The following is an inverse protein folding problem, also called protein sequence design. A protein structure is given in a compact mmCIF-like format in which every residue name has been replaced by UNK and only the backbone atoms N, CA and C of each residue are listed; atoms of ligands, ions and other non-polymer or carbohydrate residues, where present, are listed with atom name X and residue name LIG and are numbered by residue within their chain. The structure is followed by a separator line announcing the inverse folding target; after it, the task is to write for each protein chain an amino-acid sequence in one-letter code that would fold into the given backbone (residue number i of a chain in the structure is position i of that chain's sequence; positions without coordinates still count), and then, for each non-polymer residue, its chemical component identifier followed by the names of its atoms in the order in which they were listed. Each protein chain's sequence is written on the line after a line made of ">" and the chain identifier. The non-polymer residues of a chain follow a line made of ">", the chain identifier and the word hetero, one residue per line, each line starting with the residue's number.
data_IF_036124245295
#
_entry.id   IF_036124245295
#
_cell.length_a   1.000
_cell.length_b   1.000
_cell.length_c   1.000
_cell.angle_alpha   90.00
_cell.angle_beta   90.00
_cell.angle_gamma   90.00
#
_symmetry.space_group_name_H-M   'P 1'
#
loop_
_entity.id
_entity.type
_entity.pdbx_description
1 polymer ?
#
# COMPACT_ATOMS: atom_id res chain seq x y z
N UNK A 1 9.11 19.65 -9.58
CA UNK A 1 9.84 18.67 -8.04
C UNK A 1 9.62 19.28 -7.02
N UNK A 2 10.24 20.30 -6.39
CA UNK A 2 10.01 21.06 -5.24
C UNK A 2 8.70 21.23 -4.83
N UNK A 3 7.72 21.20 -5.17
CA UNK A 3 6.06 21.74 -4.40
C UNK A 3 5.53 20.59 -4.07
N UNK A 4 5.42 19.04 -4.31
CA UNK A 4 5.69 17.76 -3.93
C UNK A 4 5.62 17.52 -2.25
N UNK A 5 7.07 17.90 -2.56
CA UNK A 5 7.71 17.64 -1.31
C UNK A 5 7.96 18.85 -0.30
N UNK A 6 6.94 19.88 -0.69
CA UNK A 6 7.46 20.87 0.21
C UNK A 6 5.67 20.35 0.73
N UNK A 7 4.80 20.74 -0.02
CA UNK A 7 2.82 20.35 0.78
C UNK A 7 3.15 19.25 1.27
N UNK A 8 4.05 17.94 1.34
CA UNK A 8 3.82 16.75 2.00
C UNK A 8 4.26 17.32 3.70
N UNK A 9 5.04 18.01 3.63
CA UNK A 9 5.65 18.29 5.30
C UNK A 9 5.15 19.66 5.89
N UNK A 10 4.43 20.87 5.28
CA UNK A 10 3.39 21.86 6.19
C UNK A 10 1.98 21.59 5.61
N UNK A 11 1.46 20.50 5.59
CA UNK A 11 -0.04 20.78 5.55
C UNK A 11 -0.82 20.81 6.71
N UNK A 12 -1.14 21.80 7.49
CA UNK A 12 -1.32 22.35 8.97
C UNK A 12 -2.72 21.54 9.51
N UNK A 13 -2.60 20.17 9.69
CA UNK A 13 -3.95 20.51 10.80
C UNK A 13 -4.84 18.84 10.93
N UNK A 14 -4.09 17.52 10.89
CA UNK A 14 -4.68 16.43 10.99
C UNK A 14 -3.95 15.46 10.01
N UNK A 15 -2.89 15.85 9.30
CA UNK A 15 -1.96 14.85 8.48
C UNK A 15 -0.99 14.77 8.87
N UNK A 16 -0.53 14.71 10.20
CA UNK A 16 0.75 14.41 10.71
C UNK A 16 0.92 13.01 11.62
N UNK A 17 -0.59 12.29 11.63
CA UNK A 17 -0.76 10.61 11.98
C UNK A 17 -0.21 10.47 10.32
N UNK A 18 -0.66 10.25 9.54
CA UNK A 18 -0.19 9.57 8.22
C UNK A 18 0.86 9.52 7.45
N UNK A 19 1.28 10.99 7.53
CA UNK A 19 2.99 10.67 6.95
C UNK A 19 3.95 10.10 7.99
N UNK A 20 3.48 10.11 9.63
CA UNK A 20 3.99 8.91 10.72
C UNK A 20 3.90 7.19 10.35
N UNK A 21 2.49 7.10 9.78
CA UNK A 21 2.66 5.82 9.48
C UNK A 21 3.43 4.93 8.40
N UNK A 22 3.02 5.91 7.33
CA UNK A 22 4.05 5.36 5.79
C UNK A 22 5.36 5.54 5.97
N UNK A 23 5.80 6.71 6.97
CA UNK A 23 7.41 6.49 7.48
C UNK A 23 7.83 5.49 8.10
N UNK A 24 7.04 4.69 8.87
CA UNK A 24 7.39 3.62 9.90
C UNK A 24 7.07 2.38 9.11
N UNK A 25 6.21 2.33 7.82
CA UNK A 25 5.60 1.48 7.72
C UNK A 25 7.25 0.94 6.59
N UNK A 26 7.89 1.96 6.54
CA UNK A 26 9.05 1.95 5.32
C UNK A 26 10.28 1.97 6.02
N UNK A 27 10.39 2.55 7.53
CA UNK A 27 11.36 2.36 8.40
C UNK A 27 11.23 0.84 8.89
N UNK A 28 10.11 -0.12 8.56
CA UNK A 28 10.09 -1.46 9.30
C UNK A 28 11.15 -1.78 7.54
N UNK A 29 11.31 -1.73 6.81
CA UNK A 29 11.94 -2.33 5.72
C UNK A 29 13.70 -1.98 6.04
N UNK A 30 13.71 -0.88 6.95
CA UNK A 30 15.15 -0.52 7.31
C UNK A 30 15.53 -1.51 8.92
N UNK A 31 14.72 -1.77 9.54
CA UNK A 31 15.15 -2.15 11.17
C UNK A 31 15.02 -3.78 11.32
N UNK A 32 14.56 -4.77 9.97
CA UNK A 32 14.35 -6.05 9.54
C UNK A 32 15.95 -6.92 9.28
N UNK A 33 16.72 -6.04 8.90
CA UNK A 33 17.76 -6.40 8.10
C UNK A 33 17.46 -6.26 6.28
N UNK A 34 18.30 -5.72 5.72
CA UNK A 34 18.42 -5.71 4.02
C UNK A 34 17.51 -7.11 3.57
N UNK A 35 17.55 -8.05 4.18
CA UNK A 35 17.28 -9.46 2.92
C UNK A 35 15.92 -9.75 3.69
N UNK A 36 15.11 -8.91 4.20
CA UNK A 36 13.48 -9.15 4.54
C UNK A 36 12.58 -7.93 3.77
N UNK A 37 13.25 -6.90 3.39
CA UNK A 37 12.48 -5.75 2.89
C UNK A 37 13.00 -6.01 1.83
N UNK A 38 14.04 -6.46 1.34
CA UNK A 38 14.54 -7.08 -0.37
C UNK A 38 13.82 -7.82 -1.15
N UNK A 39 13.03 -8.50 -0.31
CA UNK A 39 11.84 -9.79 -0.80
C UNK A 39 10.60 -8.74 -1.08
N UNK A 40 10.03 -8.04 -0.17
CA UNK A 40 8.82 -7.82 0.04
C UNK A 40 8.74 -6.05 -1.06
N UNK A 41 9.56 -5.50 -1.27
CA UNK A 41 9.46 -4.49 -2.12
C UNK A 41 9.32 -5.26 -3.21
N UNK A 42 10.36 -5.87 -4.02
CA UNK A 42 9.91 -7.11 -5.07
C UNK A 42 8.65 -7.75 -5.03
N UNK A 43 8.01 -7.79 -4.33
CA UNK A 43 6.22 -8.51 -3.80
C UNK A 43 5.54 -7.27 -3.99
N UNK A 44 5.93 -5.90 -3.50
CA UNK A 44 5.05 -4.87 -3.70
C UNK A 44 5.06 -4.57 -5.11
N UNK A 45 5.99 -4.55 -5.83
CA UNK A 45 6.16 -4.37 -7.12
C UNK A 45 5.78 -5.73 -8.50
N UNK A 46 5.29 -7.01 -7.66
CA UNK A 46 5.18 -8.39 -8.12
C UNK A 46 4.20 -8.13 -9.44
N UNK A 47 3.05 -7.75 -9.10
CA UNK A 47 1.87 -7.97 -10.11
C UNK A 47 2.68 -6.94 -11.59
N UNK A 48 3.38 -6.96 -12.31
CA UNK A 48 4.15 -7.13 -13.39
C UNK A 48 5.42 -5.77 -13.14
N UNK A 49 6.24 -6.23 -13.01
CA UNK A 49 7.35 -5.99 -12.62
C UNK A 49 8.26 -5.08 -13.28
N UNK A 50 7.95 -5.40 -14.92
CA UNK A 50 8.63 -4.66 -15.73
C UNK A 50 7.50 -3.42 -16.24
N UNK A 51 6.36 -3.32 -15.77
CA UNK A 51 5.68 -2.53 -15.62
C UNK A 51 5.59 -1.29 -14.74
N UNK A 52 5.69 -1.73 -13.46
CA UNK A 52 6.13 -0.83 -12.47
C UNK A 52 7.05 -0.47 -12.14
N UNK A 53 8.51 -1.03 -12.39
CA UNK A 53 9.81 -0.71 -12.42
C UNK A 53 10.14 0.43 -13.59
N UNK A 54 9.16 0.31 -15.11
CA UNK A 54 9.46 1.27 -16.05
C UNK A 54 8.69 2.68 -15.40
N UNK A 55 7.22 2.69 -14.93
CA UNK A 55 6.26 3.64 -14.69
C UNK A 55 7.16 4.54 -13.23
N UNK A 56 7.18 4.11 -12.46
CA UNK A 56 8.03 4.07 -10.82
C UNK A 56 9.80 4.91 -11.77
N UNK A 57 10.43 4.45 -12.20
CA UNK A 57 11.46 4.95 -12.81
C UNK A 57 11.52 6.25 -14.31
N UNK A 58 10.34 6.03 -14.77
CA UNK A 58 10.11 7.26 -15.87
C UNK A 58 9.82 8.36 -14.62
N UNK A 59 8.58 8.35 -13.56
CA UNK A 59 8.20 9.41 -12.85
C UNK A 59 9.27 9.81 -11.68
N UNK A 60 10.17 8.99 -11.62
CA UNK A 60 11.70 9.34 -10.63
C UNK A 60 12.79 9.35 -11.54
N UNK A 61 12.37 9.62 -12.54
CA UNK A 61 13.68 9.84 -13.14
C UNK A 61 15.35 9.02 -13.49
N UNK A 62 14.61 7.57 -12.75
CA UNK A 62 15.90 7.16 -12.41
C UNK A 62 15.53 5.25 -13.88
N UNK A 63 17.18 4.77 -14.12
CA UNK A 63 16.12 3.58 -14.73
C UNK A 63 15.96 2.22 -14.07
N UNK A 64 15.16 2.40 -12.90
CA UNK A 64 14.73 1.10 -12.63
C UNK A 64 14.49 -0.09 -13.29
N UNK A 65 14.32 0.16 -14.67
CA UNK A 65 13.47 -1.04 -15.40
C UNK A 65 14.64 -1.80 -15.80
N UNK A 66 16.14 -0.97 -16.10
CA UNK A 66 17.45 -1.93 -16.69
C UNK A 66 18.32 -2.20 -14.94
N UNK A 67 17.86 -1.69 -13.94
CA UNK A 67 18.68 -1.11 -13.01
C UNK A 67 17.87 -1.32 -11.83
N UNK A 68 16.89 -2.33 -11.22
CA UNK A 68 16.02 -2.54 -10.21
C UNK A 68 16.74 -2.73 -8.63
N UNK A 69 17.92 -2.46 -9.07
CA UNK A 69 18.99 -2.97 -7.99
C UNK A 69 19.32 -1.78 -7.25
N UNK A 70 18.98 -0.86 -7.60
CA UNK A 70 19.16 0.28 -7.15
C UNK A 70 18.04 0.69 -5.84
N UNK A 71 16.56 0.49 -6.44
CA UNK A 71 16.14 0.35 -5.12
C UNK A 71 16.86 -0.69 -3.75
N UNK A 72 17.53 -1.38 -3.65
CA UNK A 72 18.49 -2.20 -2.86
C UNK A 72 19.28 -1.49 -1.84
N UNK A 73 19.99 -1.13 -2.93
CA UNK A 73 21.06 -0.14 -2.69
C UNK A 73 21.08 1.44 -2.23
N UNK A 74 19.83 1.96 -2.36
CA UNK A 74 19.90 3.50 -2.33
C UNK A 74 18.17 3.46 -0.95
N UNK A 75 18.32 3.30 0.06
CA UNK A 75 16.94 3.72 0.96
C UNK A 75 16.08 4.75 0.50
N UNK A 76 17.13 6.30 0.18
CA UNK A 76 15.91 7.10 -0.18
C UNK A 76 15.39 6.77 -1.49
N UNK A 77 15.77 6.14 -2.21
CA UNK A 77 15.15 5.77 -3.44
C UNK A 77 14.04 4.98 -3.24
N UNK A 78 14.25 3.62 -2.13
CA UNK A 78 13.13 2.63 -1.81
C UNK A 78 11.98 3.43 -1.12
N UNK A 79 12.38 4.24 -0.29
CA UNK A 79 11.62 4.95 -0.04
C UNK A 79 10.44 5.96 -0.90
N UNK A 80 11.40 6.62 -2.05
CA UNK A 80 10.85 7.16 -2.95
C UNK A 80 9.67 6.46 -3.69
N UNK A 81 10.34 5.20 -3.82
CA UNK A 81 9.58 4.06 -4.87
C UNK A 81 7.67 3.53 -3.35
N UNK A 82 8.24 3.54 -2.88
CA UNK A 82 7.23 2.85 -1.90
C UNK A 82 5.81 4.11 -1.58
N UNK A 83 6.69 5.37 -1.58
CA UNK A 83 5.68 6.36 -1.47
C UNK A 83 5.18 6.39 -2.94
N UNK A 84 5.83 6.31 -4.20
CA UNK A 84 5.15 6.45 -4.98
C UNK A 84 4.45 4.94 -5.07
N UNK A 85 4.28 4.08 -5.33
CA UNK A 85 3.32 3.32 -5.28
C UNK A 85 2.33 3.12 -4.64
N UNK A 86 2.15 3.72 -3.37
CA UNK A 86 1.23 4.37 -2.38
C UNK A 86 0.71 5.41 -2.92
N UNK A 87 0.75 6.37 -3.96
CA UNK A 87 0.26 7.82 -4.50
C UNK A 87 -0.37 7.33 -5.50
N UNK A 88 0.23 6.75 -6.58
CA UNK A 88 -0.21 5.90 -7.96
C UNK A 88 -1.02 5.17 -8.13
N UNK A 89 -2.51 5.22 -8.12
CA UNK A 89 -2.65 3.85 -8.95
C UNK A 89 -2.25 3.13 -9.94
N UNK A 90 -2.83 1.72 -10.41
CA UNK A 90 -2.00 0.60 -10.92
C UNK A 90 -2.61 0.70 -12.06
N UNK A 91 -3.90 0.91 -12.15
CA UNK A 91 -4.68 0.95 -13.51
C UNK A 91 -5.74 2.42 -13.21
N UNK A 92 -6.18 2.77 -14.73
CA UNK A 92 -7.14 4.12 -15.13
C UNK A 92 -8.26 4.12 -13.76
N UNK A 93 -8.56 3.01 -13.17
CA UNK A 93 -10.15 2.79 -13.09
C UNK A 93 -10.07 2.38 -11.61
N UNK A 94 -9.27 2.37 -10.80
CA UNK A 94 -8.42 1.86 -9.89
C UNK A 94 -7.97 2.65 -8.45
N UNK A 95 -8.16 2.66 -7.49
CA UNK A 95 -7.71 4.11 -6.76
C UNK A 95 -6.70 3.81 -6.21
N UNK A 96 -5.82 5.39 -6.29
CA UNK A 96 -4.44 4.73 -5.26
C UNK A 96 -4.47 4.17 -3.90
N UNK A 97 -3.38 3.66 -3.32
CA UNK A 97 -3.67 2.93 -1.48
C UNK A 97 -4.20 4.51 -0.87
N UNK A 98 -3.32 5.40 -1.24
CA UNK A 98 -3.41 6.92 -0.22
C UNK A 98 -5.69 7.11 -0.40
N UNK A 99 -6.06 6.77 -1.34
CA UNK A 99 -6.88 7.75 -1.60
C UNK A 99 -8.37 6.60 -0.62
N UNK A 100 -7.83 5.45 -1.09
CA UNK A 100 -8.75 4.25 -0.27
C UNK A 100 -8.73 4.34 1.71
N UNK A 101 -7.30 4.86 1.86
CA UNK A 101 -7.27 4.71 3.38
C UNK A 101 -7.76 6.48 4.00
N UNK A 102 -7.49 7.28 3.01
CA UNK A 102 -8.19 8.51 3.34
C UNK A 102 -9.34 8.54 3.42
N UNK A 103 -9.91 8.05 2.74
CA UNK A 103 -11.89 7.81 2.08
C UNK A 103 -12.06 8.63 1.36
N UNK A 104 -11.33 9.23 0.37
CA UNK A 104 -11.49 10.28 -0.97
C UNK A 104 -12.08 9.43 -1.77
N UNK A 105 -11.80 8.30 -2.11
CA UNK A 105 -12.00 7.06 -2.97
C UNK A 105 -13.49 6.96 -2.52
N UNK A 106 -14.36 6.63 -3.46
CA UNK A 106 -15.83 6.57 -3.75
C UNK A 106 -16.19 5.50 -4.27
N UNK A 107 -16.58 4.06 -3.09
CA UNK A 107 -16.70 2.55 -4.17
C UNK A 107 -17.55 2.66 -5.35
N UNK A 108 -17.30 2.35 -5.93
CA UNK A 108 -18.38 2.47 -7.36
C UNK A 108 -19.65 1.06 -6.87
N UNK A 109 -20.51 0.69 -7.88
CA UNK A 109 -21.19 -0.23 -7.62
C UNK A 109 -20.74 -2.09 -7.64
N UNK A 110 -19.82 -1.65 -8.60
CA UNK A 110 -19.19 -3.24 -8.61
C UNK A 110 -18.04 -3.18 -7.58
N UNK A 111 -17.39 -2.54 -6.98
CA UNK A 111 -16.67 -2.32 -5.75
C UNK A 111 -17.88 -2.73 -4.56
N UNK A 112 -18.88 -2.08 -4.00
CA UNK A 112 -19.67 -2.53 -3.43
C UNK A 112 -19.91 -3.99 -3.61
N UNK A 113 -20.44 -4.81 -4.80
CA UNK A 113 -20.68 -5.63 -5.35
C UNK A 113 -19.70 -7.04 -4.74
N UNK A 114 -18.12 -6.31 -5.31
CA UNK A 114 -16.82 -7.31 -4.76
C UNK A 114 -16.56 -7.32 -3.46
N UNK A 115 -17.42 -6.32 -2.50
CA UNK A 115 -17.53 -6.33 -0.42
C UNK A 115 -16.24 -5.06 -0.44
N UNK A 116 -15.69 -4.40 -1.35
CA UNK A 116 -15.05 -3.67 -1.08
C UNK A 116 -15.46 -1.86 -0.62
N UNK A 117 -14.96 -1.86 0.30
CA UNK A 117 -14.99 -0.23 1.51
C UNK A 117 -14.05 0.44 1.54
N UNK A 118 -13.86 1.79 1.44
CA UNK A 118 -13.07 2.37 2.02
C UNK A 118 -12.66 2.61 2.95
N UNK A 119 -10.95 1.91 3.25
CA UNK A 119 -10.69 1.18 4.71
C UNK A 119 -9.23 0.54 4.42
N UNK A 120 -8.94 0.43 5.83
CA UNK A 120 -7.35 -0.77 5.44
C UNK A 120 -7.44 -1.85 4.67
N UNK A 121 -8.76 -2.79 4.93
CA UNK A 121 -9.01 -3.77 4.13
C UNK A 121 -8.76 -3.86 2.67
N UNK A 122 -9.15 -2.53 1.88
CA UNK A 122 -8.81 -2.02 0.08
C UNK A 122 -8.04 -1.57 0.19
N UNK A 123 -7.41 -0.97 1.10
CA UNK A 123 -6.38 -0.02 0.93
C UNK A 123 -5.14 -1.66 0.67
N UNK A 124 -4.90 -3.02 1.84
CA UNK A 124 -4.58 -3.69 1.58
C UNK A 124 -4.29 -4.58 0.16
N UNK A 125 -6.06 -4.76 -0.50
CA UNK A 125 -6.98 -5.30 -1.76
C UNK A 125 -5.63 -4.52 -2.87
N UNK A 126 -5.46 -2.98 -3.05
CA UNK A 126 -5.01 -2.24 -3.72
C UNK A 126 -3.68 -2.62 -3.89
N UNK A 127 -2.73 -2.58 -2.78
CA UNK A 127 -1.68 -3.47 -2.94
C UNK A 127 -1.10 -4.55 -3.02
N UNK A 128 -1.59 -5.35 -2.62
CA UNK A 128 -1.44 -6.72 -2.19
C UNK A 128 -2.63 -7.24 -2.50
N UNK A 129 -3.71 -7.22 -3.45
CA UNK A 129 -5.00 -8.16 -3.10
C UNK A 129 -5.32 -9.72 -3.57
N UNK A 130 -4.48 -9.63 -4.52
CA UNK A 130 -4.28 -11.32 -5.39
C UNK A 130 -3.45 -12.65 -4.14
N UNK A 131 -2.54 -11.93 -3.56
CA UNK A 131 -1.98 -12.65 -2.66
C UNK A 131 -3.29 -13.06 -1.52
N UNK A 132 -3.49 -11.71 -0.30
CA UNK A 132 -3.88 -11.29 0.74
C UNK A 132 -5.54 -11.50 1.17
N UNK A 133 -6.47 -11.12 -0.30
CA UNK A 133 -7.91 -10.71 -0.56
C UNK A 133 -8.83 -11.74 -0.86
N UNK A 134 -9.77 -12.09 -0.50
CA UNK A 134 -10.71 -12.77 -1.50
C UNK A 134 -11.13 -14.66 -1.17
N UNK A 135 -9.89 -15.08 -0.30
CA UNK A 135 -9.90 -15.82 0.16
C UNK A 135 -10.30 -16.61 1.89
N UNK A 136 -10.86 -15.59 2.37
CA UNK A 136 -11.25 -15.54 3.60
C UNK A 136 -10.03 -15.22 4.45
N UNK A 137 -10.18 -15.12 6.19
CA UNK A 137 -8.82 -15.27 6.95
C UNK A 137 -7.24 -15.98 6.20
N UNK A 138 -6.29 -15.69 6.32
CA UNK A 138 -5.39 -16.11 5.94
C UNK A 138 -3.66 -15.47 6.74
N UNK A 139 -2.88 -16.21 7.27
CA UNK A 139 -1.74 -15.76 8.01
C UNK A 139 -1.36 -14.28 7.55
N UNK A 140 -1.19 -13.96 5.73
CA UNK A 140 -0.37 -13.10 5.20
C UNK A 140 -1.01 -11.74 5.49
N UNK A 141 -2.31 -11.59 5.75
CA UNK A 141 -3.49 -10.39 5.54
C UNK A 141 -3.38 -10.77 6.99
N UNK A 142 -3.63 -11.73 7.95
CA UNK A 142 -3.13 -11.18 9.92
C UNK A 142 -2.04 -10.75 10.01
N UNK A 143 -0.72 -10.68 9.43
CA UNK A 143 0.40 -10.44 9.45
C UNK A 143 0.43 -8.96 9.26
N UNK A 144 -0.39 -8.76 8.29
CA UNK A 144 -0.16 -7.06 8.10
C UNK A 144 -1.15 -5.93 8.95
N UNK A 145 -2.15 -7.16 9.09
CA UNK A 145 -2.94 -6.65 10.11
C UNK A 145 -2.72 -6.55 11.19
N UNK A 146 -2.03 -7.40 12.01
CA UNK A 146 -1.38 -7.28 13.79
C UNK A 146 -0.86 -6.08 13.47
N UNK A 147 0.49 -5.39 12.69
CA UNK A 147 1.60 -4.61 12.46
C UNK A 147 0.63 -3.26 12.58
N UNK A 148 -0.58 -3.21 11.81
CA UNK A 148 -1.34 -1.93 11.90
C UNK A 148 -1.68 -1.63 12.71
N UNK A 149 -2.63 -2.66 13.87
CA UNK A 149 -2.95 -2.60 15.11
C UNK A 149 -1.63 -1.82 15.91
N UNK A 150 -0.55 -2.72 16.29
CA UNK A 150 0.56 -2.38 16.61
C UNK A 150 1.31 -1.13 16.31
N UNK A 151 0.88 -0.67 15.42
CA UNK A 151 1.50 0.91 15.18
C UNK A 151 0.53 2.33 15.87
N UNK A 152 -1.22 1.75 15.32
CA UNK A 152 -1.85 2.18 16.46
C UNK A 152 -1.69 2.62 17.83
N UNK A 153 -1.44 1.73 18.76
CA UNK A 153 -0.77 1.83 20.03
C UNK A 153 0.07 2.56 19.90
N UNK A 154 1.51 2.32 19.08
CA UNK A 154 2.64 2.94 19.49
C UNK A 154 2.43 4.27 19.53
N UNK A 155 1.64 5.01 18.07
CA UNK A 155 1.07 6.44 18.09
C UNK A 155 0.13 6.96 19.06
N UNK A 156 0.12 5.91 19.93
CA UNK A 156 -1.40 6.66 21.31
C UNK A 156 -2.27 6.81 20.44
N UNK A 157 -2.94 6.24 19.20
CA UNK A 157 -4.14 6.41 18.49
C UNK A 157 -5.47 5.43 19.01
N UNK A 158 -4.10 3.93 19.78
CA UNK A 158 -4.92 2.82 20.12
C UNK A 158 -5.87 2.01 18.42
N UNK A 159 -6.21 1.18 19.03
CA UNK A 159 -6.24 -0.23 18.46
C UNK A 159 -7.98 -0.07 17.94
N UNK A 160 -8.66 0.65 18.88
CA UNK A 160 -10.48 0.44 18.68
C UNK A 160 -10.31 1.46 17.63
N UNK A 161 -9.58 2.87 17.18
CA UNK A 161 -9.95 3.41 16.55
C UNK A 161 -9.19 3.29 14.88
N UNK A 162 -9.01 1.82 15.35
CA UNK A 162 -8.79 1.46 13.56
C UNK A 162 -10.09 0.99 13.12
N UNK A 163 -11.34 0.70 13.46
CA UNK A 163 -12.62 0.61 13.45
C UNK A 163 -13.24 -0.70 13.07
N UNK A 164 -14.18 -0.69 11.99
CA UNK A 164 -14.80 -2.05 12.59
C UNK A 164 -14.35 -3.33 11.24
N UNK A 165 -13.99 -4.33 11.37
CA UNK A 165 -13.35 -5.48 11.20
C UNK A 165 -14.02 -5.33 9.72
N UNK A 166 -15.27 -5.33 9.34
CA UNK A 166 -15.37 -4.65 7.79
C UNK A 166 -14.75 -4.08 7.05
N UNK A 167 -14.04 -2.71 7.27
CA UNK A 167 -12.98 -1.65 6.88
C UNK A 167 -11.61 -2.64 6.89
N UNK A 168 -11.78 -3.26 8.18
CA UNK A 168 -10.20 -3.71 8.42
C UNK A 168 -9.80 -4.65 7.65
N UNK A 169 -10.66 -5.70 7.51
CA UNK A 169 -10.11 -6.48 7.05
C UNK A 169 -10.70 -7.44 5.60
N UNK A 170 -9.87 -7.45 4.31
CA UNK A 170 -10.47 -7.64 2.70
C UNK A 170 -10.60 -9.47 2.96
N UNK A 171 -10.46 -10.19 3.43
CA UNK A 171 -11.16 -11.27 3.70
C UNK A 171 -11.86 -11.76 2.78
N UNK A 172 -12.76 -11.35 2.76
CA UNK A 172 -14.46 -11.27 1.77
C UNK A 172 -14.33 -10.71 0.39
N UNK A 173 -13.04 -9.28 0.41
CA UNK A 173 -13.20 -8.78 -0.83
C UNK A 173 -12.51 -9.52 -1.86
N UNK A 174 -12.93 -9.35 -3.19
CA UNK A 174 -12.84 -9.65 -4.26
C UNK A 174 -11.14 -8.42 -4.92
N UNK A 175 -10.44 -9.25 -5.15
CA UNK A 175 -8.98 -8.85 -5.44
C UNK A 175 -9.64 -7.58 -6.72
N UNK A 176 -8.93 -6.48 -6.70
CA UNK A 176 -8.61 -6.01 -7.78
C UNK A 176 -7.96 -6.41 -9.20
N UNK A 177 -7.23 -6.84 -8.69
CA UNK A 177 -6.32 -7.72 -10.17
C UNK A 177 -6.22 -9.20 -10.03
N UNK A 178 -7.17 -10.18 -9.74
CA UNK A 178 -6.35 -11.63 -9.61
C UNK A 178 -6.68 -12.00 -10.17
N UNK A 179 -5.19 -13.29 -10.48
CA UNK A 179 -4.20 -13.99 -11.22
C UNK A 179 -5.06 -15.30 -12.13
N UNK A 180 -6.38 -15.53 -11.27
CA UNK A 180 -7.37 -16.40 -11.81
C UNK A 180 -8.58 -15.69 -11.42
N UNK A 181 -9.54 -15.99 -12.89
CA UNK A 181 -10.52 -15.31 -12.89
C UNK A 181 -11.50 -16.31 -12.14
N UNK A 182 -12.27 -16.43 -11.09
CA UNK A 182 -13.42 -16.66 -10.12
C UNK A 182 -14.36 -16.91 -11.57
N UNK A 183 -14.70 -18.30 -11.92
CA UNK A 183 -15.73 -18.73 -12.77
C UNK A 183 -16.82 -18.35 -12.14
N UNK A 184 -18.33 -17.60 -12.21
CA UNK A 184 -19.16 -17.51 -11.56
C UNK A 184 -19.67 -19.01 -11.01
#
# INVERSE_FOLDING_TARGET
>A
MNVLYGDLVYGQGDNESMNNIMSHYLYYLDLKGVDQGEARLNEVLSCGKNYNYGKAGKDLEVDLLNHPEYIEQNATLAFQVAIWRWMMPVKKHQPSAHDVFLGTWTPTKNDTLAQRVSGFGTTMNVLYGDLVCGHGDNESMNNIFSHYLYYLDLMGVGREEAGPQEVLSCAKQVAFNPSFSSSP
#
